data_IF_227119407600
#
_entry.id   IF_227119407600
#
_cell.length_a   1.000
_cell.length_b   1.000
_cell.length_c   1.000
_cell.angle_alpha   90.00
_cell.angle_beta   90.00
_cell.angle_gamma   90.00
#
_symmetry.space_group_name_H-M   'P 1'
#
loop_
_entity.id
_entity.type
_entity.pdbx_description
1 polymer ?
#
# COMPACT_ATOMS: atom_id res chain seq x y z
N UNK A 1 -32.99 -3.48 -36.95
CA UNK A 1 -32.59 -1.55 -36.84
C UNK A 1 -31.58 -1.35 -36.74
N UNK A 2 -31.53 -0.62 -38.08
CA UNK A 2 -29.82 -0.34 -38.02
C UNK A 2 -29.30 1.12 -37.23
N UNK A 3 -28.57 0.93 -36.29
CA UNK A 3 -27.77 1.76 -35.54
C UNK A 3 -26.39 2.07 -36.31
N UNK A 4 -27.18 3.47 -37.34
CA UNK A 4 -26.27 4.42 -37.42
C UNK A 4 -25.17 5.22 -36.23
N UNK A 5 -23.43 4.88 -36.61
CA UNK A 5 -23.06 5.43 -36.09
C UNK A 5 -22.82 7.09 -36.45
N UNK A 6 -23.16 7.77 -35.57
CA UNK A 6 -22.74 9.67 -35.45
C UNK A 6 -21.90 10.04 -34.86
N UNK A 7 -20.41 10.34 -35.30
CA UNK A 7 -19.73 10.50 -34.88
C UNK A 7 -19.76 12.46 -34.44
N UNK A 8 -20.57 12.30 -33.31
CA UNK A 8 -20.62 13.66 -33.00
C UNK A 8 -19.43 14.81 -32.35
N UNK A 9 -18.83 15.26 -32.87
CA UNK A 9 -17.49 15.74 -32.13
C UNK A 9 -17.92 17.10 -31.33
N UNK A 10 -18.00 17.01 -29.89
CA UNK A 10 -18.23 18.20 -29.26
C UNK A 10 -17.22 18.87 -29.55
N UNK A 11 -17.14 19.83 -30.37
CA UNK A 11 -16.98 21.45 -30.31
C UNK A 11 -17.27 22.36 -29.13
N UNK A 12 -16.58 22.73 -28.89
CA UNK A 12 -17.14 24.24 -27.76
C UNK A 12 -17.33 25.45 -28.48
N UNK A 13 -18.40 25.14 -28.71
CA UNK A 13 -18.88 26.75 -29.47
C UNK A 13 -18.49 27.90 -29.13
N UNK A 14 -17.65 28.51 -29.83
CA UNK A 14 -17.23 30.05 -29.71
C UNK A 14 -18.60 30.93 -29.88
N UNK A 15 -19.20 31.52 -28.58
CA UNK A 15 -20.14 32.74 -28.68
C UNK A 15 -19.39 34.29 -28.63
N UNK A 16 -19.70 34.70 -29.65
CA UNK A 16 -18.84 35.83 -29.95
C UNK A 16 -19.07 37.43 -29.35
N UNK A 17 -18.80 37.93 -28.84
CA UNK A 17 -19.29 39.28 -28.20
C UNK A 17 -19.52 39.89 -26.71
N UNK A 18 -18.97 40.12 -26.09
CA UNK A 18 -18.64 41.70 -25.42
C UNK A 18 -17.25 41.66 -24.74
N UNK A 19 -16.28 42.41 -24.73
CA UNK A 19 -15.03 42.75 -24.22
C UNK A 19 -14.94 43.18 -22.65
N UNK A 20 -14.18 44.03 -21.93
CA UNK A 20 -12.61 42.72 -21.19
C UNK A 20 -12.48 43.13 -20.31
N UNK A 21 -12.46 42.75 -18.53
CA UNK A 21 -12.21 42.54 -17.79
C UNK A 21 -12.75 41.28 -16.80
N UNK A 22 -11.30 40.41 -16.75
CA UNK A 22 -11.69 39.44 -15.43
C UNK A 22 -10.46 38.68 -15.81
N UNK A 23 -8.87 39.18 -15.54
CA UNK A 23 -7.76 38.41 -15.00
C UNK A 23 -8.44 37.59 -13.88
N UNK A 24 -9.30 36.60 -14.01
CA UNK A 24 -9.23 35.39 -13.06
C UNK A 24 -8.12 34.78 -13.77
N UNK A 25 -6.99 34.98 -13.12
CA UNK A 25 -5.64 34.21 -12.96
C UNK A 25 -6.49 32.45 -11.89
N UNK A 26 -7.09 31.74 -12.83
CA UNK A 26 -6.95 30.21 -11.88
C UNK A 26 -5.49 30.29 -11.31
N UNK A 27 -5.71 29.93 -10.26
CA UNK A 27 -3.94 29.75 -9.64
C UNK A 27 -3.77 27.99 -9.96
N UNK A 28 -2.23 28.43 -10.49
CA UNK A 28 -1.65 27.22 -11.54
C UNK A 28 -2.11 26.15 -10.31
N UNK A 29 -3.07 24.86 -11.03
CA UNK A 29 -3.32 23.91 -9.76
C UNK A 29 -1.98 23.16 -9.96
N UNK A 30 -1.70 23.48 -8.35
CA UNK A 30 -0.16 23.35 -8.18
C UNK A 30 -0.29 21.40 -8.42
N UNK A 31 0.42 20.26 -8.59
CA UNK A 31 0.37 18.98 -9.08
C UNK A 31 -0.08 18.42 -7.80
N UNK A 32 -1.40 17.73 -7.34
CA UNK A 32 -1.54 17.81 -6.17
C UNK A 32 -0.71 16.18 -5.99
N UNK A 33 0.25 16.67 -5.05
CA UNK A 33 0.78 15.28 -4.17
C UNK A 33 -0.25 14.20 -3.92
N UNK A 34 0.18 13.31 -4.65
CA UNK A 34 -0.14 12.15 -4.43
C UNK A 34 0.06 11.99 -2.68
N UNK A 35 -1.27 11.78 -2.11
CA UNK A 35 -0.52 11.14 -0.85
C UNK A 35 -0.37 9.86 -1.03
N UNK A 36 0.71 9.61 -0.09
CA UNK A 36 1.62 7.84 -0.13
C UNK A 36 0.52 7.40 0.53
N UNK A 37 -0.02 5.70 0.09
CA UNK A 37 -0.60 4.90 1.28
C UNK A 37 -1.81 4.88 0.86
N UNK A 38 -2.42 5.87 0.39
CA UNK A 38 -3.97 5.87 0.02
C UNK A 38 -4.18 5.07 -1.00
N UNK A 39 -5.15 3.86 -0.81
CA UNK A 39 -5.86 3.16 -2.04
C UNK A 39 -7.23 2.90 -2.16
N UNK A 40 -7.89 2.73 -3.55
CA UNK A 40 -9.18 3.27 -3.25
C UNK A 40 -9.73 1.74 -2.87
N UNK A 41 -10.71 1.75 -2.42
CA UNK A 41 -11.81 0.63 -1.63
C UNK A 41 -11.75 -0.71 -2.77
N UNK A 42 -11.83 -1.79 -2.77
CA UNK A 42 -12.66 -2.75 -3.33
C UNK A 42 -13.89 -2.57 -3.74
N UNK A 43 -14.86 -2.56 -2.87
CA UNK A 43 -16.24 -2.56 -2.54
C UNK A 43 -16.35 -0.98 -2.86
N UNK A 44 -16.39 -0.25 -2.62
CA UNK A 44 -17.03 1.22 -2.81
C UNK A 44 -16.08 2.22 -3.70
N UNK A 45 -15.07 2.09 -3.60
CA UNK A 45 -13.94 2.96 -4.49
C UNK A 45 -13.86 4.40 -3.91
N UNK A 46 -14.27 4.43 -2.45
CA UNK A 46 -13.81 5.29 -1.13
C UNK A 46 -12.13 5.11 -1.18
N UNK A 47 -11.25 6.45 -0.57
CA UNK A 47 -10.00 6.17 -0.35
C UNK A 47 -10.19 5.75 0.92
N UNK A 48 -8.85 4.88 1.49
CA UNK A 48 -8.39 4.12 1.99
C UNK A 48 -7.21 4.08 2.65
N UNK A 49 -6.76 4.26 4.16
CA UNK A 49 -5.73 4.06 4.56
C UNK A 49 -5.11 2.38 5.35
N UNK A 50 -3.90 2.15 5.13
CA UNK A 50 -3.54 0.86 5.90
C UNK A 50 -3.38 0.97 7.55
N UNK A 51 -3.68 0.61 8.24
CA UNK A 51 -3.57 0.65 9.73
C UNK A 51 -2.49 -0.44 10.04
N UNK A 52 -1.62 -0.60 9.34
CA UNK A 52 -0.34 -0.92 9.42
C UNK A 52 -0.45 -2.73 10.21
N UNK A 53 -1.16 -3.21 10.47
CA UNK A 53 -1.92 -4.14 10.56
C UNK A 53 -2.68 -5.25 8.90
N UNK A 54 -2.29 -6.08 8.48
CA UNK A 54 -3.25 -6.69 7.68
C UNK A 54 -4.17 -7.58 7.81
N UNK A 55 -3.99 -8.22 8.86
CA UNK A 55 -5.50 -8.74 9.79
C UNK A 55 -6.71 -7.67 9.48
N UNK A 56 -6.43 -6.19 10.52
CA UNK A 56 -7.09 -5.68 10.88
C UNK A 56 -7.77 -4.69 9.32
N UNK A 57 -6.86 -4.73 8.37
CA UNK A 57 -7.06 -3.51 7.29
C UNK A 57 -8.21 -5.14 6.49
N UNK A 58 -8.21 -6.38 7.04
CA UNK A 58 -8.98 -7.30 5.77
C UNK A 58 -10.50 -7.01 6.67
N UNK A 59 -10.17 -7.01 8.06
CA UNK A 59 -11.58 -7.66 8.89
C UNK A 59 -12.43 -6.32 9.02
N UNK A 60 -12.09 -5.06 8.13
CA UNK A 60 -12.67 -3.55 8.52
C UNK A 60 -13.72 -3.18 7.18
N UNK A 61 -14.75 -4.12 7.05
CA UNK A 61 -15.43 -4.21 6.07
C UNK A 61 -15.26 -4.57 4.53
N UNK A 62 -14.19 -4.94 4.61
CA UNK A 62 -13.60 -5.48 3.43
C UNK A 62 -13.30 -4.80 2.48
N UNK A 63 -13.21 -3.30 2.76
CA UNK A 63 -12.72 -2.00 2.46
C UNK A 63 -10.81 -2.50 2.11
N UNK A 64 -10.26 -3.33 2.68
CA UNK A 64 -9.10 -4.03 3.08
C UNK A 64 -7.98 -2.74 3.30
N UNK A 65 -8.29 -2.39 4.56
CA UNK A 65 -7.97 -1.16 5.45
C UNK A 65 -9.13 -0.33 5.34
N UNK A 66 -8.43 1.29 6.06
CA UNK A 66 -9.59 1.70 7.09
C UNK A 66 -10.20 3.15 6.00
N UNK A 67 -11.03 2.97 6.05
CA UNK A 67 -11.86 4.65 5.17
C UNK A 67 -11.23 5.62 5.93
N UNK A 68 -11.27 6.71 5.38
CA UNK A 68 -10.67 7.99 5.41
C UNK A 68 -12.34 8.98 6.06
N UNK A 69 -11.97 9.24 6.83
CA UNK A 69 -13.42 10.12 7.52
C UNK A 69 -14.20 9.59 8.81
N UNK A 70 -14.00 8.31 8.59
CA UNK A 70 -14.01 7.41 9.68
C UNK A 70 -13.63 6.98 11.12
N UNK A 71 -14.15 7.05 12.16
CA UNK A 71 -13.43 6.99 13.49
C UNK A 71 -13.14 5.37 13.67
N UNK A 72 -12.24 4.77 14.25
CA UNK A 72 -12.14 3.17 14.94
C UNK A 72 -11.70 3.32 16.60
N UNK A 73 -12.60 2.95 16.97
CA UNK A 73 -12.35 2.73 18.75
C UNK A 73 -12.22 1.20 18.65
N UNK A 74 -11.03 0.66 19.36
CA UNK A 74 -10.56 -0.47 20.30
C UNK A 74 -10.82 -0.53 21.39
N UNK A 75 -11.44 -1.62 21.75
CA UNK A 75 -11.74 -2.00 23.30
C UNK A 75 -10.61 -3.05 23.20
N UNK A 76 -9.97 -3.46 24.78
CA UNK A 76 -9.23 -4.44 24.90
C UNK A 76 -10.13 -4.89 26.42
N UNK A 77 -9.93 -5.83 26.81
CA UNK A 77 -10.35 -6.62 28.32
C UNK A 77 -9.11 -7.14 29.18
N UNK A 78 -9.22 -6.90 30.17
CA UNK A 78 -8.05 -6.91 31.15
C UNK A 78 -6.49 -6.02 31.22
N UNK A 79 -5.33 -6.78 31.51
CA UNK A 79 -4.67 -6.10 31.55
C UNK A 79 -3.55 -5.82 30.33
N UNK A 80 -3.27 -6.73 29.39
CA UNK A 80 -2.70 -6.71 28.10
C UNK A 80 -2.72 -5.24 27.56
N UNK A 81 -1.76 -5.32 26.97
CA UNK A 81 -1.67 -3.98 26.03
C UNK A 81 -1.64 -4.20 24.39
N UNK A 82 -2.18 -5.15 23.79
CA UNK A 82 -2.52 -5.43 22.77
C UNK A 82 -3.14 -4.03 21.70
N UNK A 83 -4.56 -3.46 22.39
CA UNK A 83 -5.10 -2.44 21.76
C UNK A 83 -3.77 -0.97 21.30
N UNK A 84 -2.77 -0.75 22.53
CA UNK A 84 -1.77 -0.06 22.41
C UNK A 84 -0.94 -0.37 21.52
N UNK A 85 -0.82 -1.91 21.24
CA UNK A 85 0.29 -2.54 20.31
C UNK A 85 -0.20 -1.79 18.96
N UNK A 86 -1.12 -2.08 18.26
CA UNK A 86 -2.26 -1.60 17.29
C UNK A 86 -2.31 -0.01 16.86
N UNK A 87 -2.63 0.61 17.73
CA UNK A 87 -2.34 2.37 17.89
C UNK A 87 -0.45 2.69 17.33
N UNK A 88 0.10 2.28 17.86
CA UNK A 88 1.53 1.88 17.76
C UNK A 88 1.35 1.58 16.34
N UNK A 89 1.32 0.49 15.58
CA UNK A 89 1.35 0.24 13.79
C UNK A 89 0.31 1.15 13.48
N UNK A 90 -0.36 1.76 13.47
CA UNK A 90 -1.49 2.65 13.20
C UNK A 90 -0.87 3.88 12.92
N UNK A 91 0.14 4.34 13.90
CA UNK A 91 1.13 5.56 14.19
C UNK A 91 2.36 5.29 12.80
N UNK A 92 2.78 4.41 12.97
CA UNK A 92 4.17 3.72 12.38
C UNK A 92 3.56 3.88 10.86
N UNK A 93 2.67 3.36 10.73
CA UNK A 93 2.37 3.48 9.37
C UNK A 93 2.34 5.00 8.61
N UNK A 94 1.51 5.54 9.95
CA UNK A 94 0.65 6.63 9.09
C UNK A 94 2.55 7.82 8.91
N UNK A 95 3.61 7.71 10.17
CA UNK A 95 4.73 7.87 9.81
C UNK A 95 5.80 7.44 8.22
N UNK A 96 5.25 6.24 7.87
CA UNK A 96 6.12 5.95 6.58
C UNK A 96 5.52 6.35 5.33
N UNK A 97 4.18 6.49 5.69
CA UNK A 97 3.20 7.35 4.56
C UNK A 97 3.84 8.57 4.64
N UNK A 98 4.32 9.28 5.61
CA UNK A 98 4.22 10.54 5.58
C UNK A 98 3.11 11.75 5.96
N UNK A 99 2.33 10.85 6.78
CA UNK A 99 1.10 11.40 7.53
C UNK A 99 1.56 11.89 8.32
N UNK A 100 0.42 13.20 8.36
CA UNK A 100 0.17 13.84 9.91
C UNK A 100 -0.43 13.32 10.85
N UNK A 101 0.48 13.19 12.01
CA UNK A 101 -0.15 12.43 12.98
C UNK A 101 -0.24 12.86 14.43
N UNK A 102 -1.58 13.40 14.95
CA UNK A 102 -1.92 13.89 15.94
C UNK A 102 -2.05 13.22 17.18
N UNK A 103 -1.23 12.53 18.05
CA UNK A 103 -0.84 11.68 19.65
C UNK A 103 -1.50 12.62 20.52
N UNK A 104 -2.91 12.16 21.27
CA UNK A 104 -2.89 12.73 22.50
C UNK A 104 -2.99 12.03 23.64
N UNK A 105 -2.79 12.49 24.58
CA UNK A 105 -2.94 11.73 26.11
C UNK A 105 -1.76 10.38 26.77
N UNK A 106 -0.60 10.57 25.74
CA UNK A 106 0.34 10.24 25.92
C UNK A 106 1.66 10.68 25.54
N UNK A 107 2.61 10.38 26.97
CA UNK A 107 4.37 11.12 26.79
C UNK A 107 4.78 10.73 25.62
N UNK A 108 6.16 11.81 25.27
CA UNK A 108 6.65 12.25 24.33
C UNK A 108 7.28 11.00 23.65
N UNK A 109 8.51 10.56 25.34
CA UNK A 109 8.92 8.46 25.11
C UNK A 109 7.64 7.89 24.07
N UNK A 110 6.66 7.87 24.11
CA UNK A 110 5.53 6.77 23.17
C UNK A 110 6.52 6.99 21.64
N UNK A 111 6.08 8.03 21.41
CA UNK A 111 6.53 8.24 19.79
C UNK A 111 8.10 7.32 19.11
N UNK A 112 9.04 7.17 20.57
CA UNK A 112 10.31 6.70 20.46
C UNK A 112 10.16 4.91 20.24
N UNK A 113 8.75 4.79 20.62
CA UNK A 113 8.55 2.92 20.75
C UNK A 113 8.08 2.59 19.80
N UNK A 114 7.14 3.94 18.76
CA UNK A 114 7.15 3.12 17.23
C UNK A 114 7.76 2.33 16.93
N UNK A 115 6.92 0.85 15.85
CA UNK A 115 8.02 0.00 15.37
C UNK A 115 8.35 0.60 14.34
N UNK A 116 9.40 -0.32 13.88
CA UNK A 116 10.62 -0.20 12.54
C UNK A 116 9.58 -0.71 11.05
N UNK A 117 10.25 -0.13 10.33
CA UNK A 117 10.14 -1.01 8.91
C UNK A 117 10.75 -2.56 8.72
N UNK A 118 10.18 -3.60 8.67
CA UNK A 118 11.05 -4.92 8.32
C UNK A 118 11.88 -4.35 7.65
N UNK A 119 13.34 -4.95 7.41
CA UNK A 119 13.87 -5.01 6.42
C UNK A 119 15.29 -3.62 6.06
N UNK A 120 15.00 -2.76 7.05
CA UNK A 120 16.01 -1.37 7.11
C UNK A 120 16.88 -1.48 8.03
N UNK A 121 16.51 -2.20 9.18
CA UNK A 121 17.68 -2.40 10.47
C UNK A 121 18.67 -3.59 10.66
N UNK A 122 18.13 -4.75 9.83
CA UNK A 122 18.77 -6.28 9.48
C UNK A 122 19.79 -5.90 8.39
N UNK A 123 20.74 -4.83 7.70
CA UNK A 123 21.42 -4.94 6.87
C UNK A 123 22.76 -4.29 7.26
N UNK A 124 22.96 -4.52 8.68
CA UNK A 124 24.45 -3.96 9.30
C UNK A 124 25.01 -5.08 10.03
N UNK A 125 24.29 -5.90 10.40
CA UNK A 125 24.85 -6.81 11.24
C UNK A 125 24.66 -8.76 10.97
N UNK A 126 24.49 -8.91 10.04
CA UNK A 126 24.20 -10.31 9.90
C UNK A 126 25.44 -10.42 8.98
N UNK A 127 26.49 -10.81 9.32
CA UNK A 127 27.51 -11.87 9.19
C UNK A 127 26.88 -12.84 8.92
N UNK A 128 26.78 -13.32 7.21
CA UNK A 128 26.57 -14.80 7.04
C UNK A 128 27.25 -15.92 7.95
N UNK A 129 27.15 -16.07 9.26
CA UNK A 129 27.61 -16.92 9.82
C UNK A 129 27.26 -18.13 8.86
N UNK A 130 28.38 -18.94 7.92
CA UNK A 130 28.30 -20.35 7.04
C UNK A 130 27.91 -21.39 7.97
N UNK A 131 26.38 -21.61 8.38
CA UNK A 131 25.99 -22.84 8.54
C UNK A 131 25.70 -23.26 7.68
N UNK A 132 26.58 -24.18 7.51
CA UNK A 132 26.26 -25.37 6.69
C UNK A 132 25.19 -26.04 6.90
N UNK A 133 24.23 -25.83 6.10
CA UNK A 133 23.73 -27.17 5.56
C UNK A 133 23.34 -28.05 6.49
N UNK A 134 22.83 -28.01 7.58
CA UNK A 134 22.28 -28.69 8.71
C UNK A 134 20.35 -29.04 8.03
N UNK A 135 20.34 -29.37 7.31
CA UNK A 135 19.02 -29.37 6.82
C UNK A 135 18.36 -30.74 7.57
N UNK A 136 17.55 -30.22 8.42
CA UNK A 136 16.39 -31.06 9.68
C UNK A 136 15.97 -31.56 8.64
N UNK A 137 16.44 -33.18 9.08
CA UNK A 137 15.27 -33.92 8.62
C UNK A 137 14.08 -34.88 8.52
N UNK A 138 13.70 -34.13 9.43
CA UNK A 138 11.77 -33.58 9.34
C UNK A 138 11.35 -32.71 8.81
N UNK A 139 12.00 -31.94 8.39
CA UNK A 139 11.31 -30.64 7.13
C UNK A 139 11.05 -31.27 5.76
N UNK A 140 11.43 -32.61 5.85
CA UNK A 140 11.19 -32.89 4.02
C UNK A 140 9.72 -33.33 4.21
N UNK A 141 9.05 -34.05 5.21
CA UNK A 141 7.45 -33.97 5.33
C UNK A 141 6.78 -32.87 4.77
N UNK A 142 6.74 -32.13 5.34
CA UNK A 142 6.43 -30.80 5.02
C UNK A 142 6.44 -30.19 3.76
N UNK A 143 7.52 -30.18 3.01
CA UNK A 143 8.22 -29.71 2.18
C UNK A 143 6.31 -29.49 1.21
N UNK A 144 5.52 -30.79 1.12
CA UNK A 144 4.69 -31.27 -0.01
C UNK A 144 3.44 -30.54 0.62
N UNK A 145 3.41 -29.77 1.93
CA UNK A 145 2.04 -29.60 2.66
C UNK A 145 1.46 -28.63 2.92
N UNK A 146 2.66 -27.59 2.23
CA UNK A 146 2.18 -25.75 1.80
C UNK A 146 2.29 -25.12 0.76
N UNK A 147 1.27 -25.45 -0.57
CA UNK A 147 1.36 -24.49 -1.90
C UNK A 147 -0.12 -24.44 -1.92
N UNK A 148 -0.91 -24.46 -0.58
CA UNK A 148 -1.87 -23.67 -0.51
C UNK A 148 -2.50 -22.72 -0.05
N UNK A 149 -1.23 -21.18 -0.27
CA UNK A 149 -1.59 -19.91 0.34
C UNK A 149 -0.59 -19.09 -0.30
N UNK A 150 0.10 -19.48 -1.38
CA UNK A 150 1.47 -18.50 -1.66
C UNK A 150 0.70 -17.78 -3.38
N UNK A 151 -0.63 -18.20 -3.40
CA UNK A 151 -1.13 -16.98 -4.75
C UNK A 151 -1.81 -16.04 -4.96
N UNK A 152 -0.81 -14.90 -4.25
CA UNK A 152 -0.20 -13.46 -4.80
C UNK A 152 1.26 -12.82 -5.15
N UNK A 153 1.93 -13.75 -5.51
CA UNK A 153 2.88 -12.83 -6.10
C UNK A 153 3.45 -13.35 -7.54
N UNK A 154 2.78 -12.12 -8.37
CA UNK A 154 3.90 -11.90 -9.18
C UNK A 154 4.34 -12.49 -10.40
N UNK A 155 3.62 -13.15 -11.10
CA UNK A 155 4.04 -13.29 -12.46
C UNK A 155 4.67 -12.11 -13.08
N UNK A 156 6.19 -11.55 -12.99
CA UNK A 156 7.23 -10.20 -13.51
C UNK A 156 8.44 -11.10 -13.65
N UNK A 157 8.87 -11.65 -14.53
CA UNK A 157 10.20 -11.37 -15.47
C UNK A 157 11.08 -12.71 -15.38
N UNK A 158 11.49 -12.85 -16.80
CA UNK A 158 11.68 -12.48 -18.05
C UNK A 158 11.98 -13.53 -19.01
N UNK A 159 11.33 -13.25 -20.38
CA UNK A 159 11.67 -13.96 -21.53
C UNK A 159 13.41 -13.69 -21.50
N UNK A 160 14.47 -15.08 -21.37
CA UNK A 160 15.48 -15.36 -21.78
C UNK A 160 15.75 -16.18 -23.18
N UNK A 161 16.15 -15.79 -24.04
CA UNK A 161 15.78 -16.37 -25.29
C UNK A 161 17.16 -17.30 -25.26
N UNK A 162 17.13 -18.62 -25.69
CA UNK A 162 18.33 -19.58 -25.24
C UNK A 162 19.52 -19.08 -26.77
N UNK A 163 20.26 -18.53 -27.08
CA UNK A 163 21.34 -18.17 -27.69
C UNK A 163 21.79 -19.35 -28.51
N UNK A 164 22.03 -19.42 -30.21
CA UNK A 164 22.44 -20.50 -30.48
C UNK A 164 24.20 -20.60 -30.40
N UNK A 165 24.40 -21.71 -30.20
CA UNK A 165 25.62 -22.46 -30.33
C UNK A 165 25.99 -22.51 -31.42
N UNK A 166 27.66 -22.12 -31.96
CA UNK A 166 28.22 -22.16 -33.48
C UNK A 166 28.62 -23.75 -33.28
N UNK A 167 28.59 -23.91 -34.75
CA UNK A 167 28.90 -25.24 -35.56
C UNK A 167 30.70 -25.59 -35.60
N UNK A 168 31.12 -25.99 -35.77
CA UNK A 168 32.46 -26.05 -36.34
C UNK A 168 33.76 -27.24 -35.32
N UNK A 169 33.70 -28.50 -35.57
CA UNK A 169 34.51 -28.57 -37.28
C UNK A 169 33.97 -30.83 -37.64
#
# INVERSE_FOLDING_TARGET
MSFRKRNVGLSPGLSRGITPNATGSQPPQLPRKTTLGLRASPVDGRQTTSTGTPSLDNLLAGHAGFVLGNSLLIEESGTTDFAGALLRYFAAEGVVQEHQLHVIGVGEQWGRALPGLVGTGEAADDKPSKRTEERMKIAWRYERWGEFGAGIAGSRGGLVFPSLSPRLC
#
